data_IF_658521833132
#
_entry.id   IF_658521833132
#
_cell.length_a   1.000
_cell.length_b   1.000
_cell.length_c   1.000
_cell.angle_alpha   90.00
_cell.angle_beta   90.00
_cell.angle_gamma   90.00
#
_symmetry.space_group_name_H-M   'P 1'
#
loop_
_entity.id
_entity.type
_entity.pdbx_description
1 polymer ?
#
# COMPACT_ATOMS: atom_id res chain seq x y z
N UNK A 1 7.34 2.67 22.42
CA UNK A 1 7.62 3.35 21.36
C UNK A 1 6.97 3.32 20.53
N UNK A 2 6.45 4.85 20.21
CA UNK A 2 5.43 4.98 18.57
C UNK A 2 6.68 4.82 17.82
N UNK A 3 6.69 4.22 16.54
CA UNK A 3 6.89 4.59 15.10
C UNK A 3 6.77 5.31 14.14
N UNK A 4 7.64 6.44 13.75
CA UNK A 4 6.96 8.11 13.39
C UNK A 4 7.27 7.12 11.98
N UNK A 5 5.79 7.56 10.86
CA UNK A 5 6.58 7.37 9.17
C UNK A 5 5.44 8.30 8.99
N UNK A 6 6.18 8.17 7.16
CA UNK A 6 4.89 8.89 6.24
C UNK A 6 3.36 8.20 6.48
N UNK A 7 2.32 8.81 6.07
CA UNK A 7 1.20 8.19 5.68
C UNK A 7 0.98 7.18 4.64
N UNK A 8 2.45 7.46 3.97
CA UNK A 8 2.58 6.92 2.45
C UNK A 8 2.40 5.65 3.41
N UNK A 9 3.82 5.37 3.95
CA UNK A 9 4.09 4.42 4.39
C UNK A 9 3.39 3.81 5.34
N UNK A 10 2.40 4.51 6.21
CA UNK A 10 0.98 3.46 6.86
C UNK A 10 0.23 2.77 6.05
N UNK A 11 0.37 3.43 4.98
CA UNK A 11 -0.80 2.84 4.32
C UNK A 11 -0.69 1.42 3.25
N UNK A 12 0.87 1.81 2.58
CA UNK A 12 1.36 1.03 2.23
C UNK A 12 1.78 -0.57 3.10
N UNK A 13 2.33 -0.47 4.67
CA UNK A 13 2.37 -1.55 4.91
C UNK A 13 1.14 -2.05 5.79
N UNK A 14 -0.23 -1.68 5.76
CA UNK A 14 -1.33 -1.71 6.18
C UNK A 14 -2.11 -2.35 4.81
N UNK A 15 -1.82 -2.46 3.76
CA UNK A 15 -2.07 -2.88 2.52
C UNK A 15 -1.22 -4.13 2.18
N UNK A 16 -0.38 -4.09 2.20
CA UNK A 16 0.70 -5.05 2.45
C UNK A 16 0.55 -6.32 3.10
N UNK A 17 0.04 -5.67 4.59
CA UNK A 17 -0.34 -6.97 5.44
C UNK A 17 -1.58 -7.71 5.60
N UNK A 18 -2.69 -6.78 4.61
CA UNK A 18 -4.00 -7.45 3.85
C UNK A 18 -3.75 -8.50 2.95
N UNK A 19 -3.10 -7.73 2.15
CA UNK A 19 -3.08 -8.72 1.01
C UNK A 19 -1.62 -9.60 0.98
N UNK A 20 -1.05 -10.07 2.07
CA UNK A 20 -0.43 -11.23 2.57
C UNK A 20 -1.75 -12.46 3.33
N UNK A 21 -2.33 -11.57 4.48
CA UNK A 21 -3.76 -12.39 4.90
C UNK A 21 -4.46 -12.78 4.11
N UNK A 22 -5.34 -12.84 3.30
CA UNK A 22 -5.98 -12.91 2.38
C UNK A 22 -5.75 -12.74 1.11
N UNK A 23 -5.76 -13.95 0.55
CA UNK A 23 -5.55 -14.11 -1.25
C UNK A 23 -6.33 -13.59 -1.71
N UNK A 24 -7.78 -13.09 -1.64
CA UNK A 24 -9.03 -12.68 -2.31
C UNK A 24 -8.64 -11.40 -2.35
N UNK A 25 -7.37 -10.77 -1.64
CA UNK A 25 -8.20 -9.26 -1.64
C UNK A 25 -6.49 -8.64 -2.96
N UNK A 26 -7.16 -7.44 -3.20
CA UNK A 26 -6.60 -6.88 -4.90
C UNK A 26 -6.59 -5.79 -4.77
N UNK A 27 -5.75 -4.82 -5.72
CA UNK A 27 -6.03 -3.10 -5.54
C UNK A 27 -5.83 -3.12 -6.98
N UNK A 28 -6.86 -2.11 -7.18
CA UNK A 28 -6.76 -1.52 -8.61
C UNK A 28 -7.06 -0.42 -8.55
N UNK A 29 -6.62 0.39 -9.57
CA UNK A 29 -6.90 1.70 -9.96
C UNK A 29 -6.23 2.26 -11.42
N UNK A 30 -6.04 3.59 -11.81
CA UNK A 30 -5.33 3.88 -12.72
C UNK A 30 -3.59 4.07 -11.77
N UNK A 31 -2.68 4.03 -12.67
CA UNK A 31 -1.11 3.71 -12.26
C UNK A 31 -0.92 2.89 -11.05
N UNK A 32 -1.52 2.21 -10.50
CA UNK A 32 -1.27 1.12 -9.76
C UNK A 32 -0.72 0.55 -9.32
N UNK A 33 0.07 0.27 -11.09
CA UNK A 33 1.43 -0.77 -10.82
C UNK A 33 2.66 -0.41 -11.55
N UNK A 34 2.93 -0.69 -12.99
CA UNK A 34 4.17 -0.07 -13.36
C UNK A 34 4.20 0.74 -13.73
N UNK A 35 3.38 2.00 -13.28
CA UNK A 35 3.14 3.57 -13.67
C UNK A 35 3.16 3.82 -12.26
N UNK A 36 4.23 3.99 -11.23
CA UNK A 36 4.70 4.71 -10.56
C UNK A 36 3.60 5.32 -9.54
N UNK A 37 2.19 5.22 -8.98
CA UNK A 37 1.75 5.59 -8.07
C UNK A 37 1.66 7.24 -8.72
N UNK A 38 0.88 7.89 -8.25
CA UNK A 38 0.40 9.45 -8.20
C UNK A 38 0.99 9.56 -7.13
N UNK A 39 1.30 9.10 -5.86
CA UNK A 39 0.68 9.38 -4.35
C UNK A 39 2.15 8.44 -3.88
N UNK A 40 2.82 7.73 -4.51
CA UNK A 40 3.95 7.05 -3.88
C UNK A 40 3.57 6.37 -2.50
N UNK A 41 2.26 5.26 -2.62
CA UNK A 41 1.86 4.81 -1.55
C UNK A 41 1.70 3.45 -1.92
N UNK A 42 2.10 2.63 -3.11
CA UNK A 42 2.25 1.60 -3.73
C UNK A 42 4.10 1.63 -3.95
#
# INVERSE_FOLDING_TARGET
MTRQITLSKAVNEALAEEMRRDPTVFIIGEDVAEAGTPFKVL
#
